data_IF_449270670739
#
_entry.id   IF_449270670739
#
_cell.length_a   1.000
_cell.length_b   1.000
_cell.length_c   1.000
_cell.angle_alpha   90.00
_cell.angle_beta   90.00
_cell.angle_gamma   90.00
#
_symmetry.space_group_name_H-M   'P 1'
#
loop_
_entity.id
_entity.type
_entity.pdbx_description
1 polymer ?
#
# COMPACT_ATOMS: atom_id res chain seq x y z
N UNK A 1 3.71 16.51 -41.76
CA UNK A 1 4.96 17.44 -41.46
C UNK A 1 4.49 17.53 -39.75
N UNK A 2 5.34 17.26 -38.93
CA UNK A 2 6.29 16.65 -39.03
C UNK A 2 6.53 16.58 -37.30
N UNK A 3 6.47 15.67 -36.68
CA UNK A 3 6.80 15.96 -35.13
C UNK A 3 8.22 15.07 -34.64
N UNK A 4 8.70 15.64 -33.77
CA UNK A 4 10.11 15.08 -33.60
C UNK A 4 9.85 14.12 -31.90
N UNK A 5 9.03 13.25 -31.99
CA UNK A 5 9.44 12.30 -30.39
C UNK A 5 11.09 11.90 -30.78
N UNK A 6 11.37 12.23 -29.06
CA UNK A 6 12.93 12.18 -28.62
C UNK A 6 12.29 11.65 -27.16
N UNK A 7 12.56 10.63 -26.97
CA UNK A 7 12.39 9.62 -25.48
C UNK A 7 13.38 8.83 -26.01
N UNK A 8 14.71 9.34 -25.29
CA UNK A 8 15.66 8.69 -24.92
C UNK A 8 15.50 7.46 -23.71
N UNK A 9 15.69 6.45 -24.38
CA UNK A 9 15.81 5.41 -22.83
C UNK A 9 17.17 5.42 -23.21
N UNK A 10 17.78 5.86 -21.66
CA UNK A 10 18.61 5.35 -20.94
C UNK A 10 18.85 4.04 -20.51
N UNK A 11 20.10 3.39 -21.72
CA UNK A 11 20.03 2.11 -20.99
C UNK A 11 21.44 2.57 -20.04
N UNK A 12 21.74 2.07 -18.77
CA UNK A 12 23.06 1.98 -18.19
C UNK A 12 22.97 0.44 -18.39
N UNK A 13 24.71 -0.17 -18.64
CA UNK A 13 25.55 0.61 -18.43
C UNK A 13 25.96 -0.40 -16.89
N UNK A 14 26.75 -0.85 -17.15
CA UNK A 14 27.15 -2.22 -16.01
C UNK A 14 28.63 -1.12 -15.37
N UNK A 15 28.87 -0.66 -14.04
CA UNK A 15 29.82 -0.83 -13.32
C UNK A 15 28.98 -1.20 -11.58
N UNK A 16 29.91 -1.80 -11.33
CA UNK A 16 29.61 -2.50 -9.87
C UNK A 16 29.86 -1.24 -8.45
N UNK A 17 28.50 -0.95 -7.59
CA UNK A 17 29.00 -0.49 -6.58
C UNK A 17 28.71 -1.17 -5.11
N UNK A 18 29.64 -2.08 -5.04
CA UNK A 18 29.17 -2.96 -3.84
C UNK A 18 28.94 -2.21 -2.42
N UNK A 19 27.82 -1.93 -1.99
CA UNK A 19 27.58 -1.66 -0.62
C UNK A 19 27.97 -2.55 0.34
N UNK A 20 29.03 -2.29 1.11
CA UNK A 20 29.93 -3.06 2.29
C UNK A 20 29.05 -2.74 3.50
N UNK A 21 28.52 -3.71 3.85
CA UNK A 21 28.05 -3.80 5.30
C UNK A 21 29.07 -3.74 6.34
N UNK A 22 29.21 -3.01 7.96
CA UNK A 22 30.31 -3.20 8.66
C UNK A 22 30.36 -4.97 8.97
N UNK A 23 31.08 -5.69 9.07
CA UNK A 23 31.01 -7.05 10.03
C UNK A 23 30.72 -7.06 11.33
N UNK A 24 29.67 -7.18 11.65
CA UNK A 24 29.63 -7.68 12.95
C UNK A 24 30.21 -9.00 13.36
N UNK A 25 31.51 -8.67 14.00
CA UNK A 25 32.26 -10.08 14.87
C UNK A 25 31.33 -10.43 15.70
N UNK A 26 31.05 -11.63 15.93
CA UNK A 26 30.65 -12.48 16.65
C UNK A 26 28.86 -13.44 16.64
N UNK A 27 28.75 -13.77 15.04
CA UNK A 27 27.84 -14.53 15.14
C UNK A 27 28.20 -16.14 14.46
N UNK A 28 27.98 -17.24 14.68
CA UNK A 28 28.01 -18.56 14.40
C UNK A 28 26.59 -18.44 13.30
N UNK A 29 27.47 -18.23 11.66
CA UNK A 29 26.54 -18.50 10.50
C UNK A 29 26.42 -20.05 10.74
N UNK A 30 24.55 -19.84 10.99
CA UNK A 30 24.03 -20.90 10.52
C UNK A 30 23.88 -20.80 8.14
N UNK A 31 24.45 -21.02 7.81
CA UNK A 31 24.41 -20.52 6.45
C UNK A 31 23.08 -21.61 5.99
N UNK A 32 22.58 -21.85 4.68
CA UNK A 32 21.69 -22.78 4.49
C UNK A 32 22.10 -24.39 4.63
N UNK A 33 21.22 -24.89 5.33
CA UNK A 33 21.57 -26.43 5.52
C UNK A 33 22.03 -27.01 3.97
N UNK A 34 22.65 -28.35 3.87
CA UNK A 34 23.64 -28.61 2.72
C UNK A 34 21.84 -29.20 1.64
N UNK A 35 20.61 -28.86 2.01
CA UNK A 35 19.78 -29.58 0.93
C UNK A 35 19.58 -28.13 0.37
N UNK A 36 19.49 -27.14 1.09
CA UNK A 36 19.03 -25.77 0.61
C UNK A 36 20.09 -24.81 -0.12
N UNK A 37 20.88 -25.11 -0.24
CA UNK A 37 21.88 -24.79 -1.06
C UNK A 37 22.05 -25.14 -2.46
N UNK A 38 21.68 -26.77 -2.66
CA UNK A 38 21.46 -27.15 -3.90
C UNK A 38 20.80 -27.15 -4.46
N UNK A 39 19.48 -26.51 -3.83
CA UNK A 39 17.90 -26.75 -4.42
C UNK A 39 18.39 -24.66 -5.14
N UNK A 40 19.13 -23.89 -4.13
CA UNK A 40 19.30 -22.33 -4.93
C UNK A 40 20.43 -22.64 -6.05
N UNK A 41 21.24 -23.63 -6.33
CA UNK A 41 22.31 -23.62 -6.95
C UNK A 41 21.82 -24.04 -8.29
N UNK A 42 20.62 -25.41 -8.18
CA UNK A 42 20.03 -25.48 -9.47
C UNK A 42 19.03 -24.33 -10.29
N UNK A 43 18.78 -23.88 -9.41
CA UNK A 43 18.22 -22.79 -9.72
C UNK A 43 18.82 -21.71 -10.86
N UNK A 44 20.30 -21.83 -10.45
CA UNK A 44 21.20 -20.70 -11.03
C UNK A 44 21.35 -21.44 -12.30
N UNK A 45 20.72 -20.24 -13.46
CA UNK A 45 20.49 -20.56 -14.87
C UNK A 45 19.62 -20.23 -15.35
N UNK A 46 18.40 -20.17 -14.53
CA UNK A 46 16.87 -20.00 -15.00
C UNK A 46 16.55 -18.11 -15.83
N UNK A 47 16.84 -18.19 -17.19
CA UNK A 47 16.70 -16.88 -17.12
C UNK A 47 15.56 -15.99 -16.65
N UNK A 48 15.60 -14.92 -16.37
CA UNK A 48 14.36 -14.17 -15.51
C UNK A 48 13.30 -14.28 -16.12
N UNK A 49 12.89 -14.34 -17.51
CA UNK A 49 11.76 -14.39 -18.16
C UNK A 49 10.97 -16.01 -17.88
N UNK A 50 12.03 -16.74 -17.86
CA UNK A 50 11.31 -18.51 -17.65
C UNK A 50 11.01 -18.10 -16.03
N UNK A 51 11.81 -17.62 -15.11
CA UNK A 51 11.48 -17.61 -13.75
C UNK A 51 9.99 -16.78 -13.57
N UNK A 52 9.46 -15.70 -13.95
CA UNK A 52 8.59 -14.88 -14.43
C UNK A 52 7.36 -15.83 -15.18
N UNK A 53 7.72 -16.35 -16.03
CA UNK A 53 6.58 -17.36 -16.15
C UNK A 53 6.36 -18.50 -15.58
N UNK A 54 7.07 -19.15 -14.87
CA UNK A 54 6.62 -20.35 -14.14
C UNK A 54 5.78 -19.51 -12.48
N UNK A 55 6.15 -18.39 -12.03
CA UNK A 55 5.73 -18.08 -11.21
C UNK A 55 4.70 -17.49 -11.73
N UNK A 56 3.70 -16.75 -12.89
CA UNK A 56 2.82 -16.26 -13.01
C UNK A 56 1.63 -17.52 -13.48
N UNK A 57 2.40 -18.59 -13.87
CA UNK A 57 1.89 -19.82 -13.84
C UNK A 57 1.61 -20.52 -12.89
N UNK A 58 2.06 -20.24 -11.81
CA UNK A 58 1.46 -20.57 -10.15
C UNK A 58 0.84 -20.25 -9.32
N UNK A 59 0.66 -18.62 -10.30
CA UNK A 59 -0.04 -17.57 -9.36
C UNK A 59 -1.53 -17.55 -9.96
N UNK A 60 -1.47 -18.23 -11.13
CA UNK A 60 -3.00 -18.08 -12.12
C UNK A 60 -4.14 -19.03 -11.31
N UNK A 61 -3.59 -20.38 -11.02
CA UNK A 61 -5.12 -21.24 -10.83
C UNK A 61 -5.36 -21.92 -9.26
N UNK A 62 -4.69 -21.56 -8.29
CA UNK A 62 -4.46 -21.59 -6.64
C UNK A 62 -4.82 -23.30 -6.40
N UNK A 63 -4.44 -24.10 -7.31
CA UNK A 63 -4.27 -25.59 -7.69
C UNK A 63 -3.99 -26.36 -8.86
N UNK A 64 -2.60 -26.66 -8.58
CA UNK A 64 -1.54 -27.07 -9.66
C UNK A 64 -1.81 -28.53 -9.69
N UNK A 65 -2.41 -29.03 -10.95
CA UNK A 65 -2.68 -30.11 -11.38
C UNK A 65 -1.24 -30.69 -12.07
N UNK A 66 -0.79 -31.86 -11.93
CA UNK A 66 0.94 -31.90 -12.33
C UNK A 66 0.86 -31.39 -14.24
N UNK A 67 -0.11 -32.16 -14.81
CA UNK A 67 -0.26 -32.16 -16.09
C UNK A 67 0.16 -30.21 -16.69
N UNK A 68 -0.07 -29.28 -16.68
CA UNK A 68 -0.19 -28.28 -16.94
C UNK A 68 1.30 -27.54 -16.77
N UNK A 69 2.50 -27.98 -15.48
CA UNK A 69 3.53 -27.75 -15.61
C UNK A 69 4.78 -28.56 -15.96
N UNK A 70 4.30 -29.78 -16.67
CA UNK A 70 5.41 -30.66 -17.06
C UNK A 70 4.89 -30.49 -18.91
N UNK A 71 3.73 -29.94 -19.59
CA UNK A 71 4.01 -29.30 -20.47
C UNK A 71 4.75 -27.78 -20.44
N UNK A 72 4.87 -27.36 -19.98
CA UNK A 72 5.98 -26.42 -19.85
C UNK A 72 7.51 -26.58 -19.68
N UNK A 73 8.20 -27.68 -19.07
CA UNK A 73 9.59 -27.07 -18.52
C UNK A 73 9.58 -29.15 -18.70
N UNK A 74 9.50 -30.01 -19.93
CA UNK A 74 9.66 -31.20 -20.00
C UNK A 74 10.67 -32.19 -19.08
N UNK A 75 11.69 -31.44 -18.76
CA UNK A 75 12.90 -31.76 -17.62
C UNK A 75 12.31 -32.10 -16.63
N UNK A 76 11.39 -31.56 -16.22
CA UNK A 76 11.31 -31.50 -14.46
C UNK A 76 10.27 -32.47 -14.40
N UNK A 77 10.10 -33.63 -15.61
CA UNK A 77 9.20 -34.24 -15.80
C UNK A 77 10.59 -35.85 -14.85
N UNK A 78 11.23 -35.53 -14.95
CA UNK A 78 12.53 -36.82 -14.76
C UNK A 78 13.18 -36.73 -13.69
N UNK A 79 12.98 -35.55 -12.92
CA UNK A 79 13.83 -34.84 -12.10
C UNK A 79 13.11 -35.48 -10.79
N UNK A 80 14.22 -36.34 -9.74
CA UNK A 80 13.55 -37.38 -8.96
C UNK A 80 13.46 -36.27 -7.61
N UNK A 81 13.87 -35.12 -7.18
CA UNK A 81 14.03 -34.29 -6.10
C UNK A 81 12.52 -33.96 -6.04
N UNK A 82 12.32 -33.02 -7.89
CA UNK A 82 11.23 -32.50 -7.68
C UNK A 82 10.05 -33.21 -7.36
N UNK A 83 10.08 -34.24 -8.73
CA UNK A 83 8.92 -35.29 -7.93
C UNK A 83 8.34 -35.92 -6.84
N UNK A 84 9.72 -35.69 -5.61
CA UNK A 84 9.66 -35.63 -4.23
C UNK A 84 9.19 -35.24 -3.81
N UNK A 85 9.44 -33.47 -3.96
CA UNK A 85 8.90 -32.27 -3.36
C UNK A 85 7.22 -32.29 -4.13
N UNK A 86 6.78 -32.86 -5.12
CA UNK A 86 5.50 -32.75 -5.39
C UNK A 86 4.34 -33.82 -4.39
N UNK A 87 5.43 -35.20 -4.29
CA UNK A 87 4.69 -36.15 -3.75
C UNK A 87 4.29 -35.87 -2.03
N UNK A 88 4.86 -35.15 -1.80
CA UNK A 88 5.40 -34.34 -0.26
C UNK A 88 4.35 -32.97 -0.07
N UNK A 89 3.84 -32.44 -1.39
CA UNK A 89 2.99 -31.56 -1.10
C UNK A 89 1.57 -32.23 -1.45
N UNK A 90 1.61 -33.00 -2.33
CA UNK A 90 0.40 -33.80 -1.94
C UNK A 90 -0.04 -34.91 -0.49
N UNK A 91 0.83 -34.69 -0.03
CA UNK A 91 0.34 -35.36 1.66
C UNK A 91 -1.06 -34.70 2.23
N UNK A 92 -1.80 -35.36 1.97
CA UNK A 92 -3.05 -34.80 2.75
C UNK A 92 -3.16 -34.88 4.07
N UNK A 93 -3.28 -32.44 3.84
CA UNK A 93 -3.39 -32.44 5.36
C UNK A 93 -4.29 -33.44 6.31
N UNK A 94 -4.23 -33.15 7.40
CA UNK A 94 -5.12 -33.47 8.37
C UNK A 94 -6.65 -33.78 7.92
N UNK A 95 -7.66 -34.77 7.93
CA UNK A 95 -9.07 -34.94 7.43
C UNK A 95 -9.40 -34.02 7.87
N UNK A 96 -10.22 -33.29 7.38
CA UNK A 96 -11.25 -31.94 7.95
C UNK A 96 -11.38 -32.52 9.15
N UNK A 97 -11.79 -31.86 10.20
CA UNK A 97 -12.89 -32.02 10.96
C UNK A 97 -14.21 -31.98 10.36
N UNK A 98 -14.99 -33.13 11.14
CA UNK A 98 -16.10 -33.04 10.45
C UNK A 98 -17.24 -32.30 11.88
N UNK A 99 -17.86 -31.64 10.74
CA UNK A 99 -18.41 -30.20 11.09
C UNK A 99 -19.77 -30.89 11.66
N UNK A 100 -20.17 -31.22 12.82
CA UNK A 100 -21.69 -31.66 13.32
C UNK A 100 -22.83 -29.81 12.58
N UNK A 101 -23.54 -30.89 11.88
CA UNK A 101 -24.79 -29.92 11.32
C UNK A 101 -25.57 -28.78 12.28
N UNK A 102 -24.58 -28.62 13.67
CA UNK A 102 -24.34 -27.03 15.16
C UNK A 102 -23.07 -26.13 15.18
N UNK A 103 -22.45 -27.25 14.23
CA UNK A 103 -20.91 -25.98 14.30
C UNK A 103 -21.04 -25.13 13.51
N UNK A 104 -21.38 -23.78 13.76
CA UNK A 104 -21.36 -22.78 12.77
C UNK A 104 -20.29 -22.48 12.32
N UNK A 105 -20.20 -21.59 11.28
CA UNK A 105 -18.78 -21.45 10.50
C UNK A 105 -18.38 -20.34 11.17
N UNK A 106 -17.38 -21.07 11.37
CA UNK A 106 -16.01 -20.70 12.39
C UNK A 106 -16.68 -19.13 13.18
N UNK A 107 -17.24 -18.85 14.41
CA UNK A 107 -17.25 -17.83 14.97
C UNK A 107 -16.46 -17.12 15.21
N UNK A 108 -15.41 -18.19 15.36
CA UNK A 108 -14.10 -17.78 15.72
C UNK A 108 -13.07 -17.61 14.34
N UNK A 109 -13.01 -16.53 14.14
CA UNK A 109 -12.09 -15.98 13.02
C UNK A 109 -10.80 -15.64 13.77
N UNK A 110 -9.95 -16.84 13.62
CA UNK A 110 -8.78 -17.47 13.80
C UNK A 110 -7.99 -16.48 12.59
N UNK A 111 -7.45 -14.98 12.31
CA UNK A 111 -6.78 -14.26 11.71
C UNK A 111 -5.56 -15.00 11.53
N UNK A 112 -5.32 -15.87 12.02
CA UNK A 112 -3.97 -16.71 12.08
C UNK A 112 -3.84 -17.51 11.49
N UNK A 113 -3.54 -18.35 10.50
CA UNK A 113 -3.80 -19.86 10.08
C UNK A 113 -2.99 -20.72 11.15
N UNK A 114 -3.71 -21.53 11.49
CA UNK A 114 -2.61 -22.53 12.45
C UNK A 114 -1.07 -22.68 12.15
N UNK A 115 -0.47 -22.02 12.97
CA UNK A 115 1.06 -21.98 12.18
C UNK A 115 1.70 -20.20 12.45
N UNK A 116 0.88 -19.42 12.68
CA UNK A 116 0.89 -17.88 12.85
C UNK A 116 1.83 -18.20 14.31
N UNK A 117 0.98 -18.56 15.46
CA UNK A 117 1.35 -18.43 16.67
C UNK A 117 3.06 -19.19 17.14
N UNK A 118 3.06 -20.43 16.15
CA UNK A 118 5.38 -20.74 15.72
C UNK A 118 5.52 -19.66 14.85
N UNK A 119 5.40 -18.99 13.99
CA UNK A 119 6.00 -18.07 13.58
C UNK A 119 6.25 -16.79 14.30
N UNK A 120 5.37 -16.41 15.35
CA UNK A 120 5.17 -15.81 16.61
C UNK A 120 5.94 -15.61 17.38
N UNK A 121 6.27 -16.74 18.00
CA UNK A 121 7.29 -17.63 18.84
C UNK A 121 8.37 -17.50 18.20
N UNK A 122 8.56 -17.64 17.34
CA UNK A 122 9.76 -17.61 16.40
C UNK A 122 10.76 -16.23 16.34
N UNK A 123 9.80 -15.21 16.16
CA UNK A 123 10.28 -13.90 16.10
C UNK A 123 10.19 -13.39 17.75
N UNK A 124 9.66 -14.10 18.60
CA UNK A 124 9.69 -13.87 19.37
C UNK A 124 10.95 -14.06 20.59
N UNK A 125 11.36 -15.25 19.76
CA UNK A 125 12.29 -15.85 20.61
C UNK A 125 13.87 -15.32 19.73
N UNK A 126 13.60 -15.03 18.99
CA UNK A 126 14.65 -14.08 17.67
C UNK A 126 14.83 -12.49 18.73
N UNK A 127 14.20 -12.42 19.29
CA UNK A 127 14.13 -10.73 19.58
C UNK A 127 13.81 -9.93 18.83
N UNK A 128 12.34 -9.86 17.41
CA UNK A 128 12.15 -9.48 16.43
C UNK A 128 10.65 -9.25 16.61
N UNK A 129 10.51 -7.77 16.95
CA UNK A 129 9.49 -7.53 16.75
C UNK A 129 8.10 -7.13 15.52
N UNK A 130 7.47 -8.04 14.97
CA UNK A 130 7.28 -7.77 13.68
C UNK A 130 6.21 -6.48 13.56
N UNK A 131 5.96 -5.81 14.73
CA UNK A 131 5.35 -4.48 14.50
C UNK A 131 6.19 -3.37 14.60
N UNK A 132 7.66 -3.47 14.91
CA UNK A 132 8.49 -2.32 15.28
C UNK A 132 8.40 -1.33 14.11
N UNK A 133 8.07 -0.15 14.11
CA UNK A 133 8.71 0.98 13.44
C UNK A 133 9.93 1.26 13.23
N UNK A 134 10.62 1.28 11.93
CA UNK A 134 11.60 1.61 11.57
C UNK A 134 11.79 3.46 12.02
N UNK A 135 12.84 3.67 12.31
CA UNK A 135 13.02 5.41 11.89
C UNK A 135 13.64 5.47 10.81
N UNK A 136 12.76 6.14 9.69
CA UNK A 136 13.41 6.28 8.33
C UNK A 136 13.71 7.71 8.47
N UNK A 137 14.89 7.49 8.05
CA UNK A 137 15.92 9.01 7.45
C UNK A 137 15.61 9.45 6.45
N UNK A 138 15.00 11.15 6.33
CA UNK A 138 15.25 11.04 5.35
C UNK A 138 16.27 12.02 4.51
N UNK A 139 16.61 12.26 3.43
CA UNK A 139 17.69 12.87 2.99
C UNK A 139 17.07 14.50 3.19
N UNK A 140 18.34 15.49 3.73
CA UNK A 140 18.17 17.13 3.29
C UNK A 140 17.85 17.57 1.96
N UNK A 141 16.95 18.49 2.01
CA UNK A 141 16.67 19.39 0.96
C UNK A 141 17.99 19.96 0.30
N UNK A 142 17.97 19.30 -1.03
CA UNK A 142 18.93 20.11 -1.82
C UNK A 142 18.65 20.84 -2.78
N UNK A 143 18.96 21.89 -3.41
CA UNK A 143 19.33 22.11 -4.69
C UNK A 143 17.68 23.56 -4.30
N UNK A 144 17.35 24.12 -5.52
CA UNK A 144 16.52 25.04 -5.35
C UNK A 144 14.60 24.63 -5.13
N UNK A 145 14.17 25.43 -4.35
CA UNK A 145 13.01 24.96 -4.02
C UNK A 145 12.12 25.73 -5.19
N UNK A 146 11.03 24.40 -5.45
CA UNK A 146 10.35 25.12 -6.83
C UNK A 146 9.63 26.06 -6.36
N UNK A 147 9.54 26.82 -7.43
CA UNK A 147 8.64 28.56 -7.00
C UNK A 147 6.85 28.54 -7.39
N UNK A 148 6.76 27.56 -8.05
CA UNK A 148 5.39 27.05 -8.55
C UNK A 148 4.88 25.87 -7.58
N UNK A 149 3.75 26.27 -7.32
CA UNK A 149 2.82 25.74 -6.75
C UNK A 149 2.86 23.85 -6.83
N UNK A 150 2.09 23.62 -8.26
CA UNK A 150 2.37 22.86 -9.34
C UNK A 150 2.93 22.30 -9.33
N UNK A 151 4.53 22.45 -9.51
CA UNK A 151 5.82 21.93 -9.46
C UNK A 151 5.71 20.75 -7.81
N UNK A 152 5.59 21.98 -6.61
CA UNK A 152 6.10 21.18 -5.18
C UNK A 152 4.60 20.15 -5.09
N UNK A 153 3.11 20.14 -5.58
CA UNK A 153 2.59 19.31 -5.53
C UNK A 153 2.72 17.76 -5.93
N UNK A 154 3.49 18.14 -6.94
CA UNK A 154 4.07 16.61 -7.78
C UNK A 154 5.14 15.75 -7.34
N UNK A 155 6.01 16.69 -5.90
CA UNK A 155 7.00 16.31 -5.19
C UNK A 155 6.32 15.21 -4.63
N UNK A 156 7.73 13.87 -4.58
CA UNK A 156 7.53 12.56 -3.91
C UNK A 156 7.39 13.22 -2.24
N UNK A 157 6.17 12.48 -1.33
CA UNK A 157 6.24 12.57 -0.25
C UNK A 157 7.56 12.69 0.81
N UNK A 158 8.59 11.83 -0.29
CA UNK A 158 9.85 12.30 0.98
C UNK A 158 10.42 13.34 0.53
N UNK A 159 10.06 14.18 -0.40
CA UNK A 159 10.80 15.48 -0.91
C UNK A 159 9.77 16.49 -0.43
N UNK A 160 8.41 16.48 -0.33
CA UNK A 160 8.07 17.33 0.81
C UNK A 160 8.46 17.39 2.13
N UNK A 161 8.64 16.20 2.91
CA UNK A 161 8.94 15.92 4.01
C UNK A 161 10.49 16.19 4.47
N UNK A 162 11.03 16.48 3.39
CA UNK A 162 12.45 17.58 3.45
C UNK A 162 11.96 19.02 3.47
N UNK A 163 10.95 19.35 2.03
CA UNK A 163 10.61 20.83 2.37
C UNK A 163 10.38 21.17 4.09
N UNK A 164 9.23 20.37 4.30
CA UNK A 164 8.76 20.94 5.64
C UNK A 164 9.50 21.25 6.88
N UNK A 165 10.27 19.73 6.43
CA UNK A 165 11.46 19.94 7.79
C UNK A 165 12.05 20.43 7.97
N UNK A 166 12.96 21.23 7.15
CA UNK A 166 14.37 22.00 6.95
C UNK A 166 13.27 23.43 6.34
N UNK A 167 12.01 23.64 6.58
CA UNK A 167 11.34 24.76 6.89
C UNK A 167 11.22 25.66 5.36
N UNK A 168 11.26 25.06 4.41
CA UNK A 168 11.35 25.46 3.11
C UNK A 168 10.24 25.77 2.65
N UNK A 169 9.18 25.08 3.44
CA UNK A 169 7.57 25.68 3.21
C UNK A 169 7.03 24.89 4.63
N UNK A 170 6.17 26.00 4.99
CA UNK A 170 5.05 25.62 6.22
C UNK A 170 3.66 24.36 5.61
N UNK A 171 3.72 23.60 6.49
CA UNK A 171 3.01 22.50 7.01
C UNK A 171 1.28 23.16 5.87
N UNK A 172 0.88 24.39 6.38
CA UNK A 172 0.13 25.56 6.18
C UNK A 172 0.02 25.50 4.70
N UNK A 173 1.08 26.17 4.39
CA UNK A 173 1.25 26.58 2.42
C UNK A 173 1.16 25.22 2.05
N UNK A 174 1.79 23.91 2.20
CA UNK A 174 1.31 22.96 1.66
C UNK A 174 0.35 22.11 1.66
N UNK A 175 -0.44 22.35 2.77
CA UNK A 175 -2.12 21.82 2.99
C UNK A 175 -2.62 22.78 1.66
N UNK A 176 -2.72 24.28 1.78
CA UNK A 176 -3.25 25.03 1.25
C UNK A 176 -3.30 24.93 -0.93
N UNK A 177 -1.89 24.18 -0.93
CA UNK A 177 -1.67 23.94 -2.57
C UNK A 177 -2.74 22.54 -2.86
N UNK A 178 -2.38 21.79 -1.85
CA UNK A 178 -3.21 20.42 -2.10
C UNK A 178 -5.23 21.01 -1.83
N UNK A 179 -5.42 21.67 -0.88
CA UNK A 179 -6.60 22.23 -1.02
C UNK A 179 -7.26 22.96 -2.02
N UNK A 180 -6.60 23.61 -2.48
CA UNK A 180 -7.00 24.21 -4.15
C UNK A 180 -6.90 23.02 -5.05
N UNK A 181 -5.99 22.30 -5.13
CA UNK A 181 -6.21 21.32 -6.17
C UNK A 181 -7.31 20.69 -6.08
N UNK A 182 -7.52 20.05 -4.84
CA UNK A 182 -8.98 19.57 -4.45
C UNK A 182 -10.26 20.34 -5.03
N UNK A 183 -10.28 21.23 -4.79
CA UNK A 183 -11.28 22.25 -5.58
C UNK A 183 -11.46 22.50 -6.51
N UNK A 184 -10.65 22.49 -7.49
CA UNK A 184 -10.12 22.54 -8.47
C UNK A 184 -10.38 21.42 -9.47
N UNK A 185 -10.56 20.37 -9.22
CA UNK A 185 -9.97 18.71 -10.03
C UNK A 185 -11.40 17.99 -9.29
N UNK A 186 -11.84 18.06 -8.59
CA UNK A 186 -12.60 17.00 -7.84
C UNK A 186 -14.26 17.00 -8.52
N UNK A 187 -14.51 18.33 -8.65
CA UNK A 187 -16.02 18.66 -9.46
C UNK A 187 -16.05 17.77 -11.02
N UNK A 188 -14.81 17.62 -11.69
CA UNK A 188 -14.69 16.60 -12.41
C UNK A 188 -14.37 15.08 -12.21
N UNK A 189 -13.31 15.25 -11.16
CA UNK A 189 -12.61 13.88 -11.36
C UNK A 189 -13.75 13.03 -10.00
N UNK A 190 -14.63 13.62 -9.28
CA UNK A 190 -15.33 13.56 -8.94
C UNK A 190 -14.62 11.86 -7.61
N UNK A 191 -13.55 12.36 -6.90
CA UNK A 191 -12.99 11.88 -6.10
C UNK A 191 -13.15 12.09 -4.65
N UNK A 192 -13.70 12.91 -3.89
CA UNK A 192 -13.41 13.76 -2.89
C UNK A 192 -15.16 13.45 -2.29
N UNK A 193 -15.43 12.49 -0.65
CA UNK A 193 -16.62 12.51 -0.70
C UNK A 193 -17.17 13.85 0.60
N UNK A 194 -16.05 14.01 1.37
CA UNK A 194 -15.98 15.55 2.16
C UNK A 194 -14.36 16.15 2.05
N UNK A 195 -14.22 17.16 1.31
CA UNK A 195 -12.92 17.91 1.72
C UNK A 195 -12.75 18.58 2.81
N UNK A 196 -12.12 18.78 3.53
CA UNK A 196 -12.31 19.23 5.30
C UNK A 196 -11.10 20.06 5.30
N UNK A 197 -11.02 21.15 4.63
CA UNK A 197 -10.51 22.35 4.61
C UNK A 197 -9.97 23.20 6.44
N UNK A 198 -11.03 23.26 7.44
CA UNK A 198 -10.87 23.59 9.16
C UNK A 198 -10.15 22.89 9.51
N UNK A 199 -10.54 21.51 9.40
CA UNK A 199 -9.24 20.43 10.22
C UNK A 199 -7.78 20.28 9.71
N UNK A 200 -8.03 20.18 8.18
CA UNK A 200 -6.43 20.20 7.58
C UNK A 200 -5.80 21.53 7.77
N UNK A 201 -6.40 22.68 8.15
CA UNK A 201 -5.82 23.71 8.70
C UNK A 201 -5.47 23.61 10.40
N UNK A 202 -6.35 23.34 10.69
CA UNK A 202 -6.35 23.35 12.29
C UNK A 202 -4.58 22.21 12.57
N UNK A 203 -4.57 20.97 11.10
CA UNK A 203 -4.06 19.89 11.70
C UNK A 203 -2.39 20.34 11.49
N UNK A 204 -2.19 21.00 10.19
CA UNK A 204 -1.30 22.18 9.71
C UNK A 204 -0.56 22.68 10.64
N UNK A 205 -1.53 23.13 11.51
CA UNK A 205 -0.78 24.65 12.42
C UNK A 205 -0.44 23.79 13.39
N UNK A 206 -1.24 22.89 13.82
CA UNK A 206 -0.45 21.83 15.15
C UNK A 206 1.12 21.71 13.97
N UNK A 207 1.37 20.96 13.23
CA UNK A 207 2.14 20.45 12.46
C UNK A 207 3.90 21.71 12.74
N UNK A 208 3.02 22.34 12.19
CA UNK A 208 4.30 23.83 12.16
C UNK A 208 4.89 24.11 13.34
N UNK A 209 3.76 24.55 14.52
CA UNK A 209 3.92 24.31 15.93
C UNK A 209 4.95 23.72 16.16
N UNK A 210 4.38 22.48 16.20
CA UNK A 210 5.45 21.42 16.98
C UNK A 210 7.01 21.29 16.46
N UNK A 211 7.07 21.62 15.13
CA UNK A 211 8.49 21.92 14.27
C UNK A 211 9.14 22.74 14.74
N UNK A 212 8.07 24.35 15.10
CA UNK A 212 8.88 25.22 15.37
C UNK A 212 9.45 24.76 17.14
N UNK A 213 8.70 24.28 18.14
CA UNK A 213 9.28 23.72 18.87
C UNK A 213 10.20 22.33 19.16
N UNK A 214 11.20 22.01 17.95
CA UNK A 214 11.71 21.35 17.79
C UNK A 214 11.15 19.70 18.12
N UNK A 215 9.90 19.51 18.00
CA UNK A 215 9.05 18.40 17.82
C UNK A 215 9.07 17.71 16.38
N UNK A 216 10.37 16.83 15.74
CA UNK A 216 9.95 16.39 14.66
C UNK A 216 8.99 15.00 14.89
N UNK A 217 8.25 14.61 14.17
CA UNK A 217 6.93 13.30 14.29
C UNK A 217 7.34 12.37 13.30
N UNK A 218 8.45 12.59 12.05
CA UNK A 218 9.00 11.76 11.57
C UNK A 218 8.37 11.53 9.93
N UNK A 219 8.98 11.25 8.77
CA UNK A 219 8.50 11.27 7.53
C UNK A 219 7.52 12.37 7.13
N UNK A 220 6.13 11.93 7.56
CA UNK A 220 4.67 12.61 6.99
C UNK A 220 4.26 13.77 8.36
N UNK A 221 5.17 13.82 8.84
CA UNK A 221 4.94 15.36 9.51
C UNK A 221 4.70 16.37 8.84
N UNK A 222 3.43 17.07 9.03
CA UNK A 222 3.13 18.00 8.26
C UNK A 222 2.62 18.35 6.57
N UNK A 223 2.15 16.26 6.38
CA UNK A 223 2.15 15.75 5.06
C UNK A 223 0.25 15.89 4.44
N UNK A 224 0.14 16.53 3.43
CA UNK A 224 -1.51 16.55 3.22
C UNK A 224 -2.18 15.24 2.66
N UNK A 225 -3.15 14.47 3.42
CA UNK A 225 -3.34 13.24 2.74
C UNK A 225 -4.69 13.19 2.50
N UNK A 226 -5.29 12.12 2.33
CA UNK A 226 -6.79 11.58 2.36
C UNK A 226 -6.73 10.26 2.33
N UNK A 227 -8.10 9.54 2.80
CA UNK A 227 -8.48 8.47 3.53
C UNK A 227 -9.94 8.05 2.78
N UNK A 228 -9.67 6.81 1.95
CA UNK A 228 -11.07 6.30 1.71
C UNK A 228 -12.33 6.35 2.90
N UNK A 229 -13.39 6.34 2.00
CA UNK A 229 -14.63 6.48 2.55
C UNK A 229 -15.10 5.66 2.86
N UNK A 230 -14.29 4.57 3.85
CA UNK A 230 -14.99 3.19 4.34
C UNK A 230 -13.99 3.71 6.05
N UNK A 231 -13.18 4.11 5.92
CA UNK A 231 -12.51 4.29 7.29
C UNK A 231 -13.78 5.65 8.34
N UNK A 232 -13.80 5.52 9.38
CA UNK A 232 -14.37 6.25 10.11
C UNK A 232 -13.43 7.31 10.67
N UNK A 233 -13.90 8.45 10.56
CA UNK A 233 -13.50 9.75 11.15
C UNK A 233 -14.19 10.98 11.89
N UNK A 234 -14.35 11.05 12.95
CA UNK A 234 -15.34 11.79 13.80
C UNK A 234 -15.57 13.12 13.28
N UNK A 235 -16.03 13.74 13.31
CA UNK A 235 -17.16 14.82 13.05
C UNK A 235 -16.97 14.71 11.63
N UNK A 236 -16.66 13.69 10.87
CA UNK A 236 -16.92 13.59 9.41
C UNK A 236 -18.18 12.98 8.40
N UNK A 237 -18.33 12.95 7.47
CA UNK A 237 -19.39 11.86 7.00
C UNK A 237 -18.75 10.19 6.57
N UNK A 238 -19.42 9.23 7.03
CA UNK A 238 -19.04 8.25 6.49
C UNK A 238 -19.70 7.31 5.37
N UNK A 239 -19.77 7.46 4.25
CA UNK A 239 -20.72 6.83 3.70
C UNK A 239 -20.75 5.64 2.82
N UNK A 240 -19.94 5.36 3.03
CA UNK A 240 -19.27 3.60 2.41
C UNK A 240 -19.88 3.77 0.68
N UNK A 241 -19.58 4.97 -0.12
CA UNK A 241 -19.80 5.13 -1.22
C UNK A 241 -21.55 5.01 -1.70
N UNK A 242 -22.49 4.86 -0.95
CA UNK A 242 -23.71 4.41 -1.17
C UNK A 242 -24.68 5.71 -0.89
N UNK A 243 -25.89 5.85 -1.62
CA UNK A 243 -26.63 7.01 -1.56
C UNK A 243 -27.20 6.43 0.07
N UNK A 244 -27.75 5.41 0.35
CA UNK A 244 -28.53 4.80 1.55
C UNK A 244 -27.71 5.35 2.84
N UNK A 245 -26.18 5.64 2.89
CA UNK A 245 -25.90 6.41 3.74
C UNK A 245 -24.63 7.43 3.43
N UNK A 246 -25.49 8.39 3.17
CA UNK A 246 -24.88 9.91 3.03
C UNK A 246 -24.84 10.85 3.57
N UNK A 247 -25.10 11.03 4.50
CA UNK A 247 -25.48 11.44 5.66
C UNK A 247 -25.31 10.79 7.35
N UNK A 248 -24.29 9.63 6.94
CA UNK A 248 -23.97 8.67 7.52
C UNK A 248 -22.59 9.05 8.66
N UNK A 249 -23.00 9.28 9.57
CA UNK A 249 -21.64 9.82 10.52
C UNK A 249 -21.52 9.05 11.70
N UNK A 250 -19.70 8.43 11.80
CA UNK A 250 -19.84 7.44 13.00
C UNK A 250 -18.51 8.15 13.93
N UNK A 251 -19.02 8.39 15.03
CA UNK A 251 -17.85 9.30 15.59
C UNK A 251 -16.71 8.21 16.41
N UNK A 252 -15.83 8.24 15.25
CA UNK A 252 -14.96 7.08 15.67
C UNK A 252 -14.04 7.39 14.90
N UNK A 253 -12.39 7.74 15.17
CA UNK A 253 -11.75 7.46 14.66
C UNK A 253 -11.14 6.44 14.31
N UNK A 254 -10.73 5.89 13.09
CA UNK A 254 -10.36 4.21 12.58
C UNK A 254 -8.46 3.95 12.91
N UNK A 255 -8.04 3.25 13.43
CA UNK A 255 -7.22 3.37 13.88
C UNK A 255 -5.65 3.44 13.21
N UNK A 256 -5.56 3.54 11.82
CA UNK A 256 -4.93 3.95 11.05
C UNK A 256 -5.05 5.83 10.93
N UNK A 257 -5.97 6.57 11.36
CA UNK A 257 -6.19 7.90 11.01
C UNK A 257 -5.58 8.43 12.48
N UNK A 258 -5.62 7.78 13.43
CA UNK A 258 -5.38 7.80 14.51
C UNK A 258 -3.39 8.07 14.51
N UNK A 259 -3.21 6.62 13.91
CA UNK A 259 -1.14 6.71 13.45
C UNK A 259 -1.26 7.56 13.10
N UNK A 260 -2.08 8.15 11.69
CA UNK A 260 -1.22 8.90 10.77
C UNK A 260 -1.45 10.24 11.49
N UNK A 261 -2.56 10.45 12.34
CA UNK A 261 -2.75 11.99 13.10
C UNK A 261 -1.45 12.00 14.06
N UNK A 262 -0.61 10.57 14.64
CA UNK A 262 0.48 10.91 15.74
C UNK A 262 2.04 10.83 14.88
N UNK A 263 1.57 10.36 13.68
CA UNK A 263 2.96 10.71 13.03
C UNK A 263 3.04 12.55 12.32
N UNK A 264 1.99 13.10 12.62
CA UNK A 264 1.51 14.60 12.22
C UNK A 264 1.24 14.74 10.91
N UNK A 265 0.82 13.55 9.98
CA UNK A 265 -0.03 13.72 9.21
C UNK A 265 -1.39 14.89 8.81
N UNK A 266 -1.88 15.25 7.84
CA UNK A 266 -2.78 16.67 7.41
C UNK A 266 -3.91 15.68 7.02
N UNK A 267 -4.72 14.96 7.60
CA UNK A 267 -5.93 14.55 6.89
C UNK A 267 -6.79 16.05 6.28
N UNK A 268 -6.90 15.97 4.71
CA UNK A 268 -7.38 16.90 3.80
C UNK A 268 -8.63 16.42 3.29
N UNK A 269 -8.90 15.07 3.50
CA UNK A 269 -10.38 14.45 2.54
C UNK A 269 -10.72 13.14 2.86
N UNK A 270 -11.95 13.10 3.06
CA UNK A 270 -12.72 11.47 2.73
C UNK A 270 -12.73 10.93 1.11
N UNK A 271 -11.85 10.44 0.87
CA UNK A 271 -12.15 9.83 -0.50
C UNK A 271 -13.03 8.97 -1.10
N UNK A 272 -13.36 9.24 -2.29
CA UNK A 272 -14.79 8.51 -3.08
C UNK A 272 -14.32 6.81 -2.72
N UNK A 273 -15.24 5.89 -2.56
CA UNK A 273 -15.24 3.86 -2.52
C UNK A 273 -16.22 3.89 -3.13
N UNK A 274 -15.99 3.16 -4.26
CA UNK A 274 -16.94 2.51 -5.39
C UNK A 274 -17.77 1.76 -4.01
N UNK A 275 -19.41 2.01 -4.26
CA UNK A 275 -20.53 1.77 -3.34
C UNK A 275 -20.16 0.20 -2.91
N UNK A 276 -19.93 0.79 -1.01
CA UNK A 276 -19.82 -0.89 -0.59
C UNK A 276 -18.47 -1.84 -0.37
N UNK A 277 -17.45 -0.74 -1.11
CA UNK A 277 -16.56 -0.94 -1.62
C UNK A 277 -16.38 -1.86 -3.20
N UNK A 278 -17.35 -1.72 -3.88
CA UNK A 278 -17.91 -2.44 -5.42
C UNK A 278 -16.66 -1.37 -6.32
N UNK A 279 -16.51 -1.22 -7.54
CA UNK A 279 -16.25 -0.77 -8.50
C UNK A 279 -16.03 0.81 -8.67
N UNK A 280 -16.16 1.23 -9.68
CA UNK A 280 -15.54 2.89 -9.41
C UNK A 280 -17.04 3.93 -9.06
N UNK A 281 -18.45 3.52 -8.71
CA UNK A 281 -19.55 4.25 -9.13
C UNK A 281 -19.87 4.45 -7.34
N UNK A 282 -20.26 5.70 -7.11
CA UNK A 282 -20.82 5.81 -5.88
C UNK A 282 -21.92 7.11 -6.59
N UNK A 283 -22.19 7.45 -5.19
CA UNK A 283 -23.87 8.23 -5.59
C UNK A 283 -23.64 9.47 -6.04
N UNK A 284 -22.15 9.98 -6.05
CA UNK A 284 -21.67 11.34 -6.98
C UNK A 284 -21.96 11.17 -8.48
N UNK A 285 -21.78 9.85 -9.28
CA UNK A 285 -21.48 9.31 -10.79
C UNK A 285 -20.21 8.09 -10.33
N UNK A 286 -19.35 8.11 -11.32
CA UNK A 286 -18.10 7.74 -11.39
C UNK A 286 -17.34 8.29 -11.35
N UNK A 287 -16.22 8.11 -10.18
CA UNK A 287 -14.66 8.79 -10.14
C UNK A 287 -13.82 8.23 -11.35
N UNK A 288 -13.36 9.35 -12.11
CA UNK A 288 -13.07 9.16 -13.61
C UNK A 288 -11.26 9.28 -12.91
N UNK A 289 -10.66 8.67 -14.14
CA UNK A 289 -9.34 8.75 -14.24
C UNK A 289 -8.79 10.10 -14.34
N UNK A 290 -7.72 10.47 -14.33
CA UNK A 290 -6.86 11.62 -14.69
C UNK A 290 -6.11 11.68 -15.85
N UNK A 291 -5.94 10.84 -16.29
CA UNK A 291 -5.13 9.95 -17.18
C UNK A 291 -6.30 10.44 -18.69
N UNK A 292 -7.25 9.77 -18.55
CA UNK A 292 -8.09 9.98 -19.20
C UNK A 292 -9.67 10.22 -18.77
N UNK A 293 -10.07 11.29 -18.80
CA UNK A 293 -11.52 11.64 -18.21
C UNK A 293 -13.02 11.07 -18.14
N UNK A 294 -12.65 10.38 -19.66
CA UNK A 294 -13.65 9.61 -20.57
C UNK A 294 -13.96 8.50 -19.84
N UNK A 295 -13.15 8.08 -18.78
CA UNK A 295 -12.30 6.37 -18.24
C UNK A 295 -12.65 6.48 -16.88
N UNK A 296 -13.02 5.41 -16.28
CA UNK A 296 -13.41 5.38 -15.18
C UNK A 296 -12.00 4.86 -14.03
N UNK A 297 -11.70 5.38 -13.12
CA UNK A 297 -10.38 5.27 -12.57
C UNK A 297 -10.30 3.87 -11.93
N UNK A 298 -11.47 2.62 -12.21
CA UNK A 298 -11.84 1.40 -11.58
C UNK A 298 -11.54 1.49 -10.17
N UNK A 299 -11.43 0.28 -9.43
CA UNK A 299 -11.80 0.22 -7.85
C UNK A 299 -11.56 -0.95 -7.18
N UNK A 300 -11.99 -1.22 -5.84
CA UNK A 300 -13.01 0.14 -5.43
C UNK A 300 -12.12 1.23 -4.43
N UNK A 301 -11.52 1.14 -4.17
CA UNK A 301 -9.93 2.55 -3.94
C UNK A 301 -10.28 3.54 -4.58
N UNK A 302 -11.19 4.23 -5.74
CA UNK A 302 -11.53 4.91 -6.85
C UNK A 302 -11.23 6.61 -6.57
N UNK A 303 -11.54 6.82 -5.59
CA UNK A 303 -11.15 8.25 -4.75
C UNK A 303 -9.47 8.42 -4.42
N UNK A 304 -9.06 7.28 -3.88
CA UNK A 304 -7.51 7.09 -3.42
C UNK A 304 -6.69 7.14 -4.69
N UNK A 305 -7.26 6.41 -5.73
CA UNK A 305 -6.15 6.28 -7.09
C UNK A 305 -6.41 7.66 -7.67
N UNK A 306 -7.91 7.60 -7.98
CA UNK A 306 -7.77 9.23 -8.71
C UNK A 306 -7.08 10.40 -8.12
N UNK A 307 -7.61 10.78 -7.01
CA UNK A 307 -6.84 11.63 -6.08
C UNK A 307 -5.22 11.87 -6.09
N UNK A 308 -4.36 10.82 -5.50
CA UNK A 308 -2.67 10.64 -5.18
C UNK A 308 -2.49 11.08 -7.25
N UNK A 309 -2.83 10.07 -7.98
CA UNK A 309 -2.73 10.43 -9.38
C UNK A 309 -2.66 12.05 -10.12
N UNK A 310 -3.87 12.42 -9.45
CA UNK A 310 -4.00 14.00 -10.23
C UNK A 310 -3.09 15.14 -8.89
N UNK A 311 -2.30 14.90 -8.52
CA UNK A 311 -1.35 15.24 -6.85
C UNK A 311 -2.59 15.88 -6.64
N UNK A 312 -3.47 15.75 -5.99
CA UNK A 312 -4.67 16.26 -5.48
C UNK A 312 -4.52 16.13 -3.54
N UNK A 313 -3.70 14.78 -3.28
CA UNK A 313 -3.26 14.69 -1.77
C UNK A 313 -2.27 14.16 -2.17
N UNK A 314 -1.02 14.07 -1.16
CA UNK A 314 0.48 13.81 -1.37
C UNK A 314 0.38 12.25 -1.75
N UNK A 315 -0.33 11.45 -0.92
CA UNK A 315 -0.56 10.53 -0.83
C UNK A 315 -2.08 10.00 -0.02
N UNK A 316 -2.65 8.47 -0.68
CA UNK A 316 -4.09 8.05 -0.14
C UNK A 316 -3.72 6.85 0.73
N UNK A 317 -4.53 6.67 1.66
CA UNK A 317 -4.99 5.17 1.89
C UNK A 317 -6.17 4.11 0.82
N UNK A 318 -6.15 3.82 0.67
CA UNK A 318 -7.02 2.72 0.34
C UNK A 318 -7.45 1.23 0.68
N UNK A 319 -8.61 0.52 0.30
CA UNK A 319 -8.48 -0.97 0.99
C UNK A 319 -8.55 -2.12 0.00
N UNK A 320 -8.76 -3.11 0.36
CA UNK A 320 -8.53 -4.24 -0.49
C UNK A 320 -9.17 -5.74 0.28
N UNK A 321 -9.62 -5.84 -0.43
CA UNK A 321 -10.76 -7.10 -0.37
C UNK A 321 -10.25 -8.25 -1.79
N UNK A 322 -10.38 -7.66 -2.48
CA UNK A 322 -9.75 -8.41 -4.03
C UNK A 322 -9.35 -7.60 -5.23
N UNK A 323 -7.96 -7.14 -5.55
CA UNK A 323 -7.89 -6.14 -6.14
C UNK A 323 -8.23 -4.64 -5.83
N UNK A 324 -9.14 -4.35 -4.77
CA UNK A 324 -9.44 -2.35 -4.46
C UNK A 324 -8.57 -1.87 -4.51
N UNK A 325 -7.17 -2.27 -4.14
CA UNK A 325 -6.08 -1.74 -4.21
C UNK A 325 -5.29 -1.35 -5.81
N UNK A 326 -4.45 -2.68 -6.66
CA UNK A 326 -3.98 -2.42 -7.06
C UNK A 326 -4.50 -2.58 -8.08
N UNK A 327 -5.46 -2.30 -8.53
CA UNK A 327 -6.61 -2.51 -9.46
C UNK A 327 -6.54 -0.91 -10.11
N UNK A 328 -7.41 0.21 -9.16
CA UNK A 328 -6.92 1.35 -9.22
C UNK A 328 -5.38 2.23 -9.45
N UNK A 329 -4.63 1.34 -9.00
CA UNK A 329 -3.46 1.51 -8.93
C UNK A 329 -2.73 1.44 -10.08
N UNK A 330 -3.06 0.23 -10.58
CA UNK A 330 -2.90 0.04 -11.76
C UNK A 330 -3.15 1.05 -12.94
N UNK A 331 -4.65 1.21 -13.01
CA UNK A 331 -5.62 2.18 -13.75
C UNK A 331 -4.99 3.72 -13.93
N UNK A 332 -4.66 4.19 -12.58
CA UNK A 332 -4.04 5.50 -12.65
C UNK A 332 -2.99 5.62 -12.01
N UNK A 333 -2.22 4.22 -12.49
CA UNK A 333 0.02 4.66 -12.90
C UNK A 333 0.19 4.59 -11.47
N UNK A 334 -0.10 4.15 -10.22
CA UNK A 334 0.35 4.31 -9.15
C UNK A 334 1.40 3.27 -8.60
N UNK A 335 2.11 3.60 -7.67
CA UNK A 335 2.41 2.61 -6.81
C UNK A 335 1.61 2.54 -5.52
N UNK A 336 1.42 1.28 -5.13
CA UNK A 336 0.78 0.97 -3.79
C UNK A 336 1.51 -1.02 -3.41
N UNK A 337 1.10 -0.28 -1.92
CA UNK A 337 1.52 -1.44 -1.19
C UNK A 337 -0.26 -2.49 -0.77
N UNK A 338 -0.28 -3.96 -0.96
CA UNK A 338 -1.46 -4.57 -0.73
C UNK A 338 -0.92 -5.43 0.35
N UNK A 339 -0.39 -4.84 1.66
CA UNK A 339 0.04 -5.61 2.86
C UNK A 339 -0.43 -6.67 3.46
N UNK A 340 0.44 -7.59 3.73
CA UNK A 340 0.32 -8.84 4.56
C UNK A 340 -1.26 -8.70 5.58
N UNK A 341 -1.93 -9.51 5.50
CA UNK A 341 -3.66 -10.24 6.01
C UNK A 341 -3.18 -9.48 7.75
N UNK A 342 -3.87 -8.79 8.41
CA UNK A 342 -3.53 -8.18 9.86
C UNK A 342 -2.12 -7.14 10.12
N UNK A 343 -1.46 -7.07 9.30
CA UNK A 343 -0.53 -6.24 9.06
C UNK A 343 -0.60 -4.69 9.32
N UNK A 344 -1.85 -3.74 9.12
CA UNK A 344 -2.61 -2.89 9.65
C UNK A 344 -3.98 -3.28 9.90
N UNK A 345 -4.51 -2.66 11.02
CA UNK A 345 -5.56 -2.43 11.53
C UNK A 345 -6.89 -2.36 10.65
N UNK A 346 -7.70 -2.75 10.95
CA UNK A 346 -9.08 -2.76 10.30
C UNK A 346 -10.38 -1.61 10.90
N UNK A 347 -9.80 -1.61 12.19
CA UNK A 347 -10.36 -1.23 13.07
C UNK A 347 -10.96 0.69 12.44
N UNK A 348 -12.41 0.91 12.81
CA UNK A 348 -13.26 1.92 12.34
C UNK A 348 -13.29 1.65 10.49
N UNK A 349 -13.09 0.49 10.14
CA UNK A 349 -13.08 0.02 8.57
C UNK A 349 -14.24 -0.71 8.44
N UNK A 350 -15.16 -0.48 7.45
CA UNK A 350 -16.27 -0.77 6.93
C UNK A 350 -15.31 -2.46 6.48
N UNK A 351 -16.39 -3.53 7.25
CA UNK A 351 -16.35 -4.74 6.41
C UNK A 351 -17.32 -5.14 5.48
N UNK A 352 -16.04 -5.23 4.30
CA UNK A 352 -16.82 -6.32 3.11
C UNK A 352 -16.64 -7.67 3.52
N UNK A 353 -14.91 -8.16 4.21
CA UNK A 353 -15.10 -9.72 3.76
C UNK A 353 -14.01 -9.81 5.16
N UNK A 354 -14.25 -10.35 6.37
CA UNK A 354 -13.20 -10.54 7.55
C UNK A 354 -12.27 -11.25 7.15
N UNK A 355 -12.11 -12.17 6.35
CA UNK A 355 -10.70 -13.02 6.02
C UNK A 355 -10.06 -12.23 4.63
N UNK A 356 -10.69 -11.23 4.46
CA UNK A 356 -9.96 -10.75 3.07
C UNK A 356 -9.23 -8.92 2.77
N UNK A 357 -10.13 -8.28 4.06
CA UNK A 357 -10.03 -7.03 3.99
C UNK A 357 -8.86 -6.52 4.36
N UNK A 358 -7.85 -5.38 3.91
CA UNK A 358 -6.74 -5.17 4.02
C UNK A 358 -6.81 -3.36 3.83
N UNK A 359 -5.98 -2.99 4.46
CA UNK A 359 -5.69 -1.47 4.15
C UNK A 359 -4.52 -1.04 3.59
N UNK A 360 -4.44 -0.28 3.11
CA UNK A 360 -2.48 0.07 2.71
C UNK A 360 -2.10 1.34 1.69
N UNK A 361 -1.40 1.46 1.76
CA UNK A 361 -1.18 2.90 0.94
C UNK A 361 -1.14 3.00 -0.29
N UNK A 362 -1.38 4.20 -1.46
CA UNK A 362 -1.30 4.36 -2.72
C UNK A 362 -0.76 5.76 -2.70
N UNK A 363 0.48 5.68 -3.64
CA UNK A 363 0.95 6.71 -3.94
C UNK A 363 2.00 6.65 -5.09
N UNK A 364 2.70 8.20 -5.57
CA UNK A 364 3.14 7.90 -6.90
C UNK A 364 4.78 7.16 -7.29
N UNK A 365 5.01 6.89 -5.89
CA UNK A 365 6.53 6.35 -5.38
C UNK A 365 6.19 5.11 -4.78
N UNK A 366 7.46 4.17 -4.64
CA UNK A 366 6.94 2.81 -3.78
C UNK A 366 8.20 2.97 -2.66
N UNK A 367 9.01 4.22 -2.58
CA UNK A 367 9.00 4.92 -1.41
C UNK A 367 8.75 5.60 -0.43
N UNK A 368 7.31 6.08 -1.02
CA UNK A 368 6.51 6.76 -0.13
C UNK A 368 5.43 5.91 0.51
N UNK A 369 5.00 4.69 -0.76
CA UNK A 369 4.00 3.48 -0.10
C UNK A 369 5.05 3.08 1.23
N UNK A 370 6.40 3.06 1.31
CA UNK A 370 6.91 2.37 2.72
C UNK A 370 7.11 3.15 3.72
N UNK A 371 7.38 4.38 3.35
CA UNK A 371 7.16 5.32 4.85
C UNK A 371 5.79 5.44 5.62
N UNK A 372 4.67 5.83 4.29
CA UNK A 372 2.59 5.36 5.18
C UNK A 372 3.23 3.76 5.33
N UNK A 373 3.57 2.91 4.99
CA UNK A 373 3.08 1.39 5.81
C UNK A 373 4.24 1.68 6.83
N UNK A 374 4.71 2.11 6.97
CA UNK A 374 5.62 2.14 8.32
C UNK A 374 4.66 2.25 9.00
N UNK A 375 3.95 3.95 8.75
CA UNK A 375 3.15 4.69 10.13
C UNK A 375 2.24 3.71 10.63
N UNK A 376 1.35 3.57 9.07
CA UNK A 376 0.09 2.55 9.77
C UNK A 376 0.16 1.01 9.89
N UNK A 377 0.93 0.83 9.98
CA UNK A 377 0.88 -1.41 10.10
C UNK A 377 1.17 -1.07 11.86
#
# INVERSE_FOLDING_TARGET
MGCPANCVALVGGEDDVAYAYPELEGETKMGPTGDEQGILDDLSGLERRQFLKAAAAALATGAVRPEALFGIEPRLRVDPEFAKALAQQSQEGPPPVPLGNGEHPALVYQAYPGGTGSLYQKWQEAGVDPFMRHDIQIAPWEGTVPGDPEEIAWLPVARLASLVRDRHISSVDLTEIYLERMNRYDPELMFAVSILPERAREEAQQADMDLRNGTWRGPLHGIPYGVKDLFTVAGTRTTWGSDSFIDQRIEEDADLVVRLREAGAVLIAKLATGEFASGDRWYRGQTRNPWNREEGSSGSSAGPGSATAAAAVAFAIGTETQGSIVSPSRRNGLSALRPTFGRVSRYGGMVLSWSMDKAGPMCRTIEDCALVFNEIR
#
